data_IF_405706522050
#
_entry.id   IF_405706522050
#
_cell.length_a   1.000
_cell.length_b   1.000
_cell.length_c   1.000
_cell.angle_alpha   90.00
_cell.angle_beta   90.00
_cell.angle_gamma   90.00
#
_symmetry.space_group_name_H-M   'P 1'
#
loop_
_entity.id
_entity.type
_entity.pdbx_description
1 polymer ?
#
# COMPACT_ATOMS: atom_id res chain seq x y z
N UNK A 1 -5.47 29.99 -13.98
CA UNK A 1 -4.72 29.15 -13.30
C UNK A 1 -4.18 28.17 -14.07
N UNK A 2 -2.89 27.48 -14.08
CA UNK A 2 -3.15 26.10 -14.61
C UNK A 2 -4.12 25.16 -14.07
N UNK A 3 -4.44 24.25 -14.46
CA UNK A 3 -5.46 23.23 -13.95
C UNK A 3 -4.85 22.35 -13.32
N UNK A 4 -5.68 21.78 -11.88
CA UNK A 4 -5.20 20.97 -11.14
C UNK A 4 -4.92 19.75 -11.37
N UNK A 5 -3.86 19.34 -11.49
CA UNK A 5 -3.67 18.22 -11.81
C UNK A 5 -4.54 17.11 -11.42
N UNK A 6 -5.08 15.95 -12.37
CA UNK A 6 -6.57 15.33 -12.41
C UNK A 6 -5.58 13.69 -12.51
N UNK A 7 -6.48 12.83 -11.83
CA UNK A 7 -6.28 11.41 -11.93
C UNK A 7 -6.53 10.92 -13.21
N UNK A 8 -5.10 9.80 -13.48
CA UNK A 8 -5.41 9.09 -14.23
C UNK A 8 -6.51 7.85 -14.37
N UNK A 9 -7.08 7.68 -15.22
CA UNK A 9 -7.92 6.41 -15.10
C UNK A 9 -7.58 5.42 -14.14
N UNK A 10 -6.34 5.17 -14.44
CA UNK A 10 -5.60 3.81 -13.46
C UNK A 10 -5.13 4.41 -11.95
N UNK A 11 -5.01 5.93 -11.49
CA UNK A 11 -4.70 5.86 -10.68
C UNK A 11 -6.36 6.07 -9.87
N UNK A 12 -7.31 6.08 -10.44
CA UNK A 12 -8.82 6.25 -9.78
C UNK A 12 -8.74 4.94 -9.27
N UNK A 13 -8.56 3.91 -10.67
CA UNK A 13 -8.65 2.79 -10.16
C UNK A 13 -7.66 1.96 -9.34
N UNK A 14 -6.90 2.45 -8.58
CA UNK A 14 -5.70 1.89 -7.68
C UNK A 14 -6.51 2.30 -6.34
N UNK A 15 -6.71 4.07 -6.34
CA UNK A 15 -7.25 4.60 -5.27
C UNK A 15 -8.45 3.62 -4.87
N UNK A 16 -9.34 3.45 -5.51
CA UNK A 16 -10.81 2.32 -5.60
C UNK A 16 -10.48 1.34 -5.01
N UNK A 17 -9.40 0.37 -5.26
CA UNK A 17 -9.45 -0.84 -4.93
C UNK A 17 -8.44 -0.48 -3.41
N UNK A 18 -7.77 0.72 -3.18
CA UNK A 18 -7.65 0.54 -2.02
C UNK A 18 -6.79 -0.26 -0.36
N UNK A 19 -7.04 -1.66 -1.26
CA UNK A 19 -6.63 -2.62 0.04
C UNK A 19 -5.10 -3.45 -0.81
N UNK A 20 -4.30 -3.62 -0.39
CA UNK A 20 -3.16 -4.65 -0.72
C UNK A 20 -2.52 -5.49 0.73
N UNK A 21 -1.90 -6.59 0.32
CA UNK A 21 -0.98 -6.99 0.38
C UNK A 21 0.30 -6.99 0.30
N UNK A 22 1.44 -6.82 1.35
CA UNK A 22 3.03 -7.19 0.88
C UNK A 22 3.27 -8.79 1.63
N UNK A 23 4.24 -8.73 0.60
CA UNK A 23 5.15 -10.12 0.89
C UNK A 23 6.61 -9.68 1.13
N UNK A 24 7.30 -8.87 2.08
CA UNK A 24 7.99 -9.37 2.60
C UNK A 24 8.94 -11.30 2.61
N UNK A 25 9.49 -11.61 1.92
CA UNK A 25 9.96 -12.80 2.18
C UNK A 25 11.44 -12.90 1.30
N UNK A 26 12.40 -13.43 1.56
CA UNK A 26 13.44 -13.57 1.43
C UNK A 26 14.86 -14.33 2.49
N UNK A 27 15.94 -14.53 2.21
CA UNK A 27 17.36 -14.93 2.82
C UNK A 27 16.96 -14.26 3.86
N UNK A 28 16.40 -13.07 4.54
CA UNK A 28 16.24 -12.46 5.69
C UNK A 28 14.99 -13.23 6.48
N UNK A 29 14.07 -13.75 5.78
CA UNK A 29 13.34 -14.60 6.64
C UNK A 29 13.52 -15.83 7.60
N UNK A 30 14.65 -16.57 6.79
CA UNK A 30 15.35 -17.55 7.23
C UNK A 30 16.90 -17.35 8.31
N UNK A 31 16.90 -15.81 8.13
CA UNK A 31 18.09 -16.07 9.06
C UNK A 31 17.52 -14.64 10.19
N UNK A 32 16.38 -14.44 10.38
CA UNK A 32 16.15 -13.51 11.40
C UNK A 32 16.43 -12.20 11.62
N UNK A 33 16.52 -11.60 9.91
CA UNK A 33 17.02 -10.35 9.95
C UNK A 33 15.69 -9.48 9.26
N UNK A 34 15.53 -8.21 9.53
CA UNK A 34 15.02 -7.16 8.86
C UNK A 34 16.18 -6.96 8.02
N UNK A 35 17.30 -6.33 7.85
CA UNK A 35 18.20 -5.91 7.37
C UNK A 35 19.47 -7.26 7.01
N UNK A 36 19.96 -7.17 6.44
CA UNK A 36 21.11 -7.78 5.98
C UNK A 36 22.06 -7.19 5.22
N UNK A 37 23.19 -7.68 5.35
CA UNK A 37 24.71 -7.03 4.55
C UNK A 37 24.74 -7.48 3.46
N UNK A 38 23.85 -8.48 3.22
CA UNK A 38 24.20 -9.20 1.61
C UNK A 38 25.16 -10.27 1.74
N UNK A 39 25.56 -10.35 3.03
CA UNK A 39 26.61 -11.89 3.00
C UNK A 39 26.04 -12.97 3.30
N UNK A 40 24.74 -13.29 3.81
CA UNK A 40 23.89 -14.48 3.74
C UNK A 40 24.61 -15.18 2.80
N UNK A 41 24.27 -16.93 3.28
CA UNK A 41 24.62 -17.62 2.17
C UNK A 41 23.56 -17.96 1.74
N UNK A 42 23.73 -18.32 0.59
CA UNK A 42 22.27 -18.99 -0.36
C UNK A 42 22.09 -20.11 -0.04
N UNK A 43 22.52 -20.82 0.33
CA UNK A 43 22.25 -21.97 1.17
C UNK A 43 21.03 -22.24 2.02
N UNK A 44 21.19 -21.03 2.65
CA UNK A 44 20.35 -20.73 3.83
C UNK A 44 18.16 -20.32 3.51
N UNK A 45 18.63 -20.05 2.03
CA UNK A 45 17.26 -20.28 1.77
C UNK A 45 16.49 -21.36 1.22
N UNK A 46 15.48 -22.07 2.23
CA UNK A 46 15.09 -23.11 1.85
C UNK A 46 13.86 -23.25 2.57
N UNK A 47 12.82 -23.04 2.18
CA UNK A 47 11.90 -23.01 2.38
C UNK A 47 10.78 -24.79 2.43
N UNK A 48 10.89 -24.92 3.32
CA UNK A 48 10.17 -26.51 3.30
C UNK A 48 9.06 -27.03 2.78
N UNK A 49 7.95 -25.96 3.28
CA UNK A 49 6.43 -26.22 2.38
C UNK A 49 6.04 -25.05 1.47
N UNK A 50 6.97 -24.62 0.91
CA UNK A 50 6.32 -23.53 -0.08
C UNK A 50 5.00 -23.19 -0.74
N UNK A 51 4.04 -22.53 -0.81
CA UNK A 51 2.60 -22.59 -1.57
C UNK A 51 2.22 -21.16 -1.89
N UNK A 52 3.07 -20.67 -3.19
CA UNK A 52 2.35 -19.49 -3.11
C UNK A 52 0.55 -19.70 -3.41
N UNK A 53 0.32 -20.53 -3.45
CA UNK A 53 -1.36 -20.81 -4.07
C UNK A 53 -2.06 -20.12 -2.30
N UNK A 54 -1.48 -20.66 -1.26
CA UNK A 54 -1.97 -20.13 0.46
C UNK A 54 -1.23 -18.69 0.11
N UNK A 55 -0.65 -18.17 -0.27
CA UNK A 55 -0.29 -16.74 -0.35
C UNK A 55 -1.62 -15.71 -1.16
N UNK A 56 -2.03 -16.47 -2.22
CA UNK A 56 -3.19 -15.82 -2.80
C UNK A 56 -4.62 -15.76 -2.54
N UNK A 57 -4.64 -17.02 -2.29
CA UNK A 57 -5.93 -17.71 -1.25
C UNK A 57 -6.04 -16.30 -0.19
N UNK A 58 -5.56 -16.58 0.91
CA UNK A 58 -5.41 -15.54 2.14
C UNK A 58 -5.42 -13.71 1.57
N UNK A 59 -4.68 -13.31 0.53
CA UNK A 59 -4.80 -12.19 0.14
C UNK A 59 -6.35 -12.11 -0.54
N UNK A 60 -6.80 -13.16 -1.17
CA UNK A 60 -8.98 -12.98 -1.64
C UNK A 60 -9.80 -13.09 -0.67
N UNK A 61 -9.06 -14.25 0.50
CA UNK A 61 -10.27 -14.07 1.61
C UNK A 61 -10.32 -12.99 2.59
N UNK A 62 -9.12 -12.32 2.74
CA UNK A 62 -9.16 -10.68 2.66
C UNK A 62 -9.82 -9.70 2.05
N UNK A 63 -10.03 -10.24 0.59
CA UNK A 63 -10.48 -9.00 0.31
C UNK A 63 -9.50 -8.07 -0.38
N UNK A 64 -8.20 -8.29 -0.54
CA UNK A 64 -7.09 -7.66 -1.02
C UNK A 64 -6.88 -7.48 -2.77
N UNK A 65 -7.06 -6.23 -3.00
CA UNK A 65 -7.26 -6.22 -4.43
C UNK A 65 -5.60 -6.87 -5.31
N UNK A 66 -4.91 -6.33 -4.48
CA UNK A 66 -3.56 -7.00 -5.06
C UNK A 66 -2.54 -7.59 -3.88
N UNK A 67 -1.04 -8.11 -4.86
CA UNK A 67 -0.22 -8.54 -3.72
C UNK A 67 0.96 -8.04 -4.52
N UNK A 68 1.91 -6.97 -3.14
CA UNK A 68 3.24 -7.06 -4.00
C UNK A 68 4.56 -7.89 -3.31
N UNK A 69 5.13 -8.20 -4.02
CA UNK A 69 6.31 -9.48 -3.36
C UNK A 69 7.67 -8.30 -3.43
N UNK A 70 8.39 -8.80 -2.38
CA UNK A 70 10.40 -8.17 -1.93
C UNK A 70 10.71 -9.31 -3.78
N UNK A 71 11.02 -9.39 -4.53
CA UNK A 71 11.52 -9.94 -5.61
C UNK A 71 12.89 -9.67 -5.55
N UNK A 72 13.55 -8.65 -4.65
CA UNK A 72 14.77 -8.18 -4.28
C UNK A 72 14.23 -7.01 -3.33
N UNK A 73 15.56 -7.53 -2.21
CA UNK A 73 15.33 -6.41 -0.90
C UNK A 73 17.09 -6.33 -0.49
N UNK A 74 16.94 -5.42 0.38
CA UNK A 74 18.40 -4.26 0.17
C UNK A 74 19.54 -5.33 -0.09
N UNK A 75 19.04 -6.63 0.71
CA UNK A 75 20.43 -7.51 0.96
C UNK A 75 20.57 -7.95 -0.38
N UNK A 76 19.71 -7.87 -1.56
CA UNK A 76 20.58 -7.95 -2.78
C UNK A 76 19.99 -9.54 -3.32
N UNK A 77 19.35 -10.41 -2.55
CA UNK A 77 19.05 -11.36 -3.13
C UNK A 77 18.08 -11.53 -3.82
N UNK A 78 17.65 -12.19 -4.92
CA UNK A 78 17.01 -12.43 -6.56
C UNK A 78 15.96 -13.52 -6.10
N UNK A 79 14.84 -13.33 -5.81
CA UNK A 79 13.59 -14.49 -5.46
C UNK A 79 13.13 -15.27 -6.67
N UNK A 80 13.63 -15.01 -7.77
CA UNK A 80 13.97 -15.70 -9.20
C UNK A 80 15.20 -16.15 -9.87
N UNK A 81 15.27 -16.76 -10.90
CA UNK A 81 16.83 -17.36 -11.10
C UNK A 81 16.69 -16.18 -12.30
N UNK A 82 17.85 -15.10 -12.07
CA UNK A 82 18.43 -13.91 -12.60
C UNK A 82 19.50 -14.35 -13.51
N UNK A 83 19.37 -13.81 -14.76
CA UNK A 83 20.50 -13.37 -15.73
C UNK A 83 21.26 -12.85 -14.72
N UNK A 84 21.72 -12.06 -13.57
CA UNK A 84 22.20 -11.30 -13.73
C UNK A 84 23.53 -11.41 -12.69
N UNK A 85 23.15 -12.22 -11.23
CA UNK A 85 23.73 -12.50 -10.65
C UNK A 85 23.54 -13.97 -10.17
N UNK A 86 24.77 -14.59 -9.44
CA UNK A 86 24.48 -15.99 -8.60
C UNK A 86 23.82 -15.86 -7.34
N UNK A 87 23.79 -14.95 -6.96
CA UNK A 87 23.42 -14.60 -5.19
C UNK A 87 21.25 -14.09 -5.60
N UNK A 88 20.90 -15.89 -6.02
CA UNK A 88 19.46 -15.81 -6.22
C UNK A 88 18.98 -16.84 -5.97
N UNK A 89 17.97 -17.55 -5.38
CA UNK A 89 17.20 -19.33 -6.08
C UNK A 89 18.00 -19.82 -7.00
N UNK A 90 18.82 -19.54 -7.14
CA UNK A 90 19.46 -20.61 -8.74
C UNK A 90 20.86 -21.14 -7.44
N UNK A 91 21.28 -20.64 -6.93
CA UNK A 91 22.17 -20.80 -5.74
C UNK A 91 21.51 -21.31 -4.02
N UNK A 92 20.67 -21.73 -4.07
CA UNK A 92 19.84 -22.31 -2.77
C UNK A 92 19.41 -23.47 -3.43
N UNK A 93 19.35 -24.45 -2.12
CA UNK A 93 19.11 -26.01 -2.28
C UNK A 93 17.42 -26.03 -2.62
N UNK A 94 16.82 -25.31 -3.03
CA UNK A 94 15.04 -24.92 -2.81
C UNK A 94 14.99 -25.24 -4.25
N UNK A 95 13.82 -26.37 -4.16
CA UNK A 95 13.94 -26.97 -5.75
C UNK A 95 15.12 -27.24 -6.66
N UNK A 96 16.39 -27.97 -5.85
CA UNK A 96 17.99 -27.65 -6.21
C UNK A 96 18.24 -26.89 -7.32
N UNK A 97 17.79 -25.52 -6.71
CA UNK A 97 18.46 -23.90 -7.72
C UNK A 97 17.25 -24.45 -9.07
N UNK A 98 16.38 -24.37 -8.51
CA UNK A 98 15.54 -24.81 -10.23
C UNK A 98 13.75 -23.77 -9.87
N UNK A 99 13.86 -22.99 -8.40
CA UNK A 99 12.67 -22.46 -7.58
C UNK A 99 12.83 -20.94 -8.70
N UNK A 100 11.45 -20.53 -8.81
CA UNK A 100 11.06 -19.23 -9.04
C UNK A 100 10.02 -18.82 -8.35
N UNK A 101 9.85 -18.17 -7.07
CA UNK A 101 9.40 -17.73 -5.99
C UNK A 101 8.16 -16.82 -7.17
N UNK A 102 8.86 -15.85 -7.70
CA UNK A 102 8.10 -14.86 -8.76
C UNK A 102 7.82 -15.51 -9.68
N UNK A 103 7.86 -16.10 -10.35
CA UNK A 103 6.83 -17.64 -11.27
C UNK A 103 5.79 -17.87 -10.48
N UNK A 104 6.05 -18.78 -9.68
CA UNK A 104 4.91 -19.34 -8.75
C UNK A 104 3.92 -18.26 -8.02
N UNK A 105 4.68 -17.13 -7.98
CA UNK A 105 3.32 -16.46 -7.10
C UNK A 105 2.85 -15.66 -8.34
N UNK A 106 3.14 -15.09 -9.76
CA UNK A 106 2.06 -14.51 -10.81
C UNK A 106 1.23 -15.44 -11.18
N UNK A 107 1.93 -17.03 -11.20
CA UNK A 107 1.00 -17.80 -12.06
C UNK A 107 0.26 -18.11 -10.90
N UNK A 108 0.06 -18.25 -9.72
CA UNK A 108 -0.94 -18.41 -9.09
C UNK A 108 -1.92 -17.11 -8.91
N UNK A 109 -1.35 -15.72 -8.61
CA UNK A 109 -2.06 -14.42 -9.18
C UNK A 109 -3.27 -14.91 -9.95
N UNK A 110 -2.64 -15.28 -11.71
CA UNK A 110 -3.23 -14.99 -12.95
C UNK A 110 -4.52 -16.28 -12.70
N UNK A 111 -4.60 -17.26 -12.01
CA UNK A 111 -5.12 -18.58 -12.11
C UNK A 111 -6.30 -17.16 -11.38
N UNK A 112 -6.07 -16.88 -10.21
CA UNK A 112 -7.00 -16.44 -9.48
C UNK A 112 -7.64 -15.17 -9.60
N UNK A 113 -7.14 -14.50 -10.57
CA UNK A 113 -7.82 -13.18 -11.15
C UNK A 113 -6.87 -11.78 -10.14
N UNK A 114 -6.14 -12.41 -9.23
CA UNK A 114 -5.27 -11.17 -8.32
C UNK A 114 -4.33 -10.56 -8.76
N UNK A 115 -4.38 -9.24 -8.77
CA UNK A 115 -2.76 -8.30 -9.42
C UNK A 115 -1.77 -8.57 -8.23
N UNK A 116 -0.99 -8.59 -9.71
CA UNK A 116 0.53 -8.73 -8.61
C UNK A 116 1.38 -7.60 -9.15
N UNK A 117 1.96 -6.52 -7.69
CA UNK A 117 3.35 -6.10 -7.90
C UNK A 117 4.29 -6.95 -7.60
N UNK A 118 5.72 -5.83 -7.83
CA UNK A 118 6.78 -6.22 -7.60
C UNK A 118 7.81 -5.05 -6.93
N UNK A 119 7.94 -5.27 -5.87
CA UNK A 119 9.60 -4.38 -5.35
C UNK A 119 10.48 -5.13 -6.02
N UNK A 120 11.65 -4.18 -6.53
CA UNK A 120 12.72 -4.22 -6.55
C UNK A 120 13.66 -3.37 -5.90
N UNK A 121 14.60 -3.35 -4.94
CA UNK A 121 15.22 -2.71 -4.02
C UNK A 121 16.16 -1.90 -5.12
N UNK A 122 16.03 -0.48 -5.10
CA UNK A 122 17.50 -0.10 -6.03
C UNK A 122 19.14 -0.02 -5.06
N UNK A 123 18.53 -0.12 -3.48
CA UNK A 123 20.00 -0.23 -2.91
C UNK A 123 19.94 -1.74 -3.20
N UNK A 124 21.37 -2.17 -3.34
CA UNK A 124 22.19 -3.47 -3.15
C UNK A 124 23.24 -3.97 -2.58
N UNK A 125 23.08 -4.16 -1.15
CA UNK A 125 24.21 -4.68 -0.49
C UNK A 125 24.67 -5.69 -1.14
N UNK A 126 24.69 -6.55 -1.97
CA UNK A 126 25.17 -7.77 -2.58
C UNK A 126 26.11 -7.45 -3.37
N UNK A 127 25.94 -6.82 -4.77
CA UNK A 127 26.10 -6.46 -6.49
C UNK A 127 27.29 -5.92 -5.67
N UNK A 128 28.54 -6.60 -6.52
CA UNK A 128 30.06 -5.48 -6.63
C UNK A 128 30.10 -4.49 -7.28
N UNK A 129 29.40 -4.31 -8.48
CA UNK A 129 29.12 -3.58 -9.13
C UNK A 129 28.40 -1.80 -8.51
N UNK A 130 27.47 -1.97 -7.49
CA UNK A 130 26.94 -1.28 -6.94
C UNK A 130 27.83 0.08 -6.45
N UNK A 131 28.66 0.35 -6.32
CA UNK A 131 29.61 1.73 -6.07
C UNK A 131 29.72 2.24 -7.42
N UNK A 132 29.77 1.30 -8.15
CA UNK A 132 30.23 2.13 -9.62
C UNK A 132 28.56 2.16 -10.65
N UNK A 133 28.31 4.13 -10.40
CA UNK A 133 27.07 4.13 -11.06
C UNK A 133 26.42 3.43 -12.24
N UNK A 134 27.07 3.79 -13.32
CA UNK A 134 26.54 3.35 -14.92
C UNK A 134 26.89 1.71 -14.89
N UNK A 135 27.61 1.12 -14.22
CA UNK A 135 27.32 -0.18 -14.07
C UNK A 135 26.40 -1.30 -14.13
N UNK A 136 26.18 -0.50 -12.13
CA UNK A 136 24.55 -0.67 -11.55
C UNK A 136 23.80 -0.57 -12.19
N UNK A 137 23.50 0.45 -12.23
CA UNK A 137 22.09 1.17 -13.73
C UNK A 137 22.16 -0.03 -14.64
N UNK A 138 23.00 -0.50 -15.23
CA UNK A 138 22.62 -1.49 -16.47
C UNK A 138 22.86 -2.65 -15.95
N UNK A 139 22.99 -3.32 -14.52
CA UNK A 139 22.60 -4.32 -13.89
C UNK A 139 21.77 -4.40 -13.50
N UNK A 140 20.82 -3.18 -13.12
CA UNK A 140 19.61 -2.93 -12.18
C UNK A 140 18.25 -3.02 -13.71
N UNK A 141 19.00 -2.17 -14.61
CA UNK A 141 17.64 -2.14 -15.82
C UNK A 141 17.35 -3.67 -16.39
N UNK A 142 18.53 -4.87 -16.26
CA UNK A 142 18.73 -6.11 -16.74
C UNK A 142 17.36 -6.94 -15.95
N UNK A 143 17.99 -6.75 -14.66
CA UNK A 143 16.94 -7.48 -13.86
C UNK A 143 15.47 -6.67 -13.71
N UNK A 144 15.20 -5.60 -14.14
CA UNK A 144 14.27 -4.89 -14.29
C UNK A 144 13.30 -5.02 -15.13
N UNK A 145 14.03 -5.31 -16.33
CA UNK A 145 13.41 -6.02 -17.95
C UNK A 145 13.24 -7.39 -17.05
N UNK A 146 13.50 -8.51 -16.59
CA UNK A 146 13.14 -9.53 -16.66
C UNK A 146 12.29 -9.88 -15.76
N UNK A 147 11.62 -8.82 -14.90
CA UNK A 147 10.54 -8.71 -14.20
C UNK A 147 9.62 -8.29 -14.76
N UNK A 148 9.65 -7.59 -15.49
CA UNK A 148 9.08 -7.12 -16.42
C UNK A 148 8.29 -7.23 -17.46
N UNK A 149 8.72 -8.19 -17.97
CA UNK A 149 8.46 -8.89 -19.64
C UNK A 149 8.69 -10.90 -19.48
N UNK A 150 8.72 -11.57 -18.06
CA UNK A 150 8.72 -13.00 -18.02
C UNK A 150 7.45 -12.89 -16.91
N UNK A 151 6.95 -12.22 -16.14
CA UNK A 151 6.00 -12.46 -15.04
C UNK A 151 4.35 -12.07 -15.28
N UNK A 152 4.02 -11.71 -17.10
CA UNK A 152 2.89 -10.84 -17.45
C UNK A 152 2.28 -9.49 -16.55
N UNK A 153 1.50 -9.05 -16.76
CA UNK A 153 1.08 -7.97 -16.13
C UNK A 153 1.55 -7.12 -14.79
N UNK A 154 2.29 -6.16 -14.54
CA UNK A 154 2.41 -6.23 -13.03
C UNK A 154 1.00 -4.76 -12.93
N UNK A 155 0.79 -4.50 -11.73
CA UNK A 155 -0.26 -3.47 -10.84
C UNK A 155 0.83 -2.61 -10.52
N UNK A 156 1.83 -2.66 -9.66
CA UNK A 156 2.48 -1.98 -9.26
C UNK A 156 4.23 -2.69 -9.02
N UNK A 157 4.87 -1.34 -9.03
CA UNK A 157 6.60 -1.26 -9.06
C UNK A 157 6.60 -0.25 -8.20
N UNK A 158 7.75 -1.46 -7.26
CA UNK A 158 7.52 -0.68 -5.92
C UNK A 158 9.12 -0.49 -5.94
N UNK A 159 9.22 0.73 -5.74
CA UNK A 159 10.90 1.47 -5.59
C UNK A 159 11.18 1.98 -4.12
N UNK A 160 11.97 1.48 -3.57
CA UNK A 160 12.49 1.84 -1.85
C UNK A 160 13.60 2.90 -2.09
N UNK A 161 12.91 3.48 -1.25
CA UNK A 161 14.12 5.24 -0.67
C UNK A 161 15.12 4.95 -0.11
N UNK A 162 14.71 3.97 0.78
CA UNK A 162 15.50 3.71 1.65
C UNK A 162 17.04 3.22 1.49
N UNK A 163 18.38 3.48 1.85
CA UNK A 163 19.70 3.40 1.62
C UNK A 163 19.92 3.79 0.44
N UNK A 164 19.15 4.34 -0.84
CA UNK A 164 19.42 4.95 -1.93
C UNK A 164 19.96 6.72 -1.67
N UNK A 165 19.88 7.01 -0.31
CA UNK A 165 19.98 8.70 0.05
C UNK A 165 21.80 9.14 -0.55
N UNK A 166 21.58 10.55 -1.36
CA UNK A 166 22.64 10.63 -1.91
C UNK A 166 22.94 9.93 -3.12
N UNK A 167 22.41 8.74 -3.73
CA UNK A 167 22.56 7.92 -5.23
C UNK A 167 21.56 8.55 -6.19
N UNK A 168 22.30 8.75 -7.00
CA UNK A 168 21.12 9.34 -8.36
C UNK A 168 21.14 8.09 -8.96
N UNK A 169 19.88 7.45 -9.65
CA UNK A 169 20.13 6.39 -10.55
C UNK A 169 19.65 6.82 -11.91
N UNK A 170 19.66 6.06 -13.00
CA UNK A 170 19.30 6.61 -14.39
C UNK A 170 17.72 6.10 -14.67
N UNK A 171 16.87 7.15 -13.43
CA UNK A 171 15.48 7.00 -13.96
C UNK A 171 14.78 7.12 -15.40
N UNK A 172 15.30 7.91 -16.21
CA UNK A 172 14.96 7.87 -17.54
C UNK A 172 14.65 6.42 -17.87
N UNK A 173 16.23 5.75 -17.94
CA UNK A 173 15.99 4.68 -18.87
C UNK A 173 15.46 3.20 -17.60
N UNK A 174 15.42 3.33 -16.38
CA UNK A 174 14.28 2.71 -15.86
C UNK A 174 12.63 3.04 -16.01
N UNK A 175 12.04 4.12 -16.37
CA UNK A 175 10.97 4.52 -16.80
C UNK A 175 11.00 3.95 -17.90
N UNK A 176 11.69 3.91 -18.89
CA UNK A 176 11.60 3.82 -20.45
C UNK A 176 11.27 2.18 -20.70
N UNK A 177 11.84 1.84 -19.63
CA UNK A 177 11.69 0.24 -19.63
C UNK A 177 10.00 -0.19 -19.18
N UNK A 178 9.71 0.61 -18.13
CA UNK A 178 8.22 0.54 -17.78
C UNK A 178 7.30 1.07 -18.78
N UNK A 179 8.02 2.19 -19.30
CA UNK A 179 6.97 2.28 -20.35
C UNK A 179 6.43 1.54 -21.59
N UNK A 180 7.39 0.60 -21.48
CA UNK A 180 7.82 -0.24 -23.13
C UNK A 180 7.15 -1.80 -22.51
N UNK A 181 7.46 -1.93 -21.47
CA UNK A 181 6.60 -3.23 -20.74
C UNK A 181 5.84 -3.56 -20.04
N UNK A 182 5.54 -2.49 -19.07
CA UNK A 182 4.53 -2.33 -18.00
C UNK A 182 3.64 -0.59 -17.74
N UNK A 183 3.22 -0.43 -18.90
CA UNK A 183 2.54 1.09 -19.41
C UNK A 183 1.56 1.43 -18.90
N UNK A 184 0.82 0.01 -17.72
CA UNK A 184 -0.25 0.07 -16.70
C UNK A 184 -0.23 -0.04 -15.58
N UNK A 185 1.51 -0.42 -14.88
CA UNK A 185 1.62 -0.13 -13.54
C UNK A 185 1.45 0.93 -12.98
N UNK A 186 0.65 0.83 -11.41
CA UNK A 186 1.46 2.05 -10.95
C UNK A 186 3.18 2.42 -10.84
N UNK A 187 3.83 3.22 -10.47
CA UNK A 187 5.29 3.58 -9.82
C UNK A 187 5.07 4.23 -9.06
N UNK A 188 5.11 3.44 -8.05
CA UNK A 188 5.61 4.11 -6.02
C UNK A 188 6.89 4.95 -6.09
N UNK A 189 6.50 5.99 -5.66
CA UNK A 189 7.20 6.83 -4.88
C UNK A 189 8.71 7.39 -5.74
N UNK A 190 10.09 6.68 -6.08
CA UNK A 190 10.98 7.81 -6.97
C UNK A 190 10.64 7.03 -8.49
N UNK A 191 11.78 8.84 -8.73
CA UNK A 191 11.70 8.49 -10.22
C UNK A 191 10.51 8.95 -11.03
N UNK A 192 9.54 8.83 -11.67
CA UNK A 192 8.60 9.53 -12.13
C UNK A 192 7.10 8.46 -11.86
N UNK A 193 7.15 9.12 -10.32
CA UNK A 193 6.04 8.07 -9.74
C UNK A 193 4.51 8.63 -10.14
N UNK A 194 3.65 7.62 -9.81
CA UNK A 194 1.84 7.67 -10.05
C UNK A 194 1.53 7.26 -8.53
N UNK A 195 2.07 7.48 -7.66
CA UNK A 195 1.82 7.08 -6.22
C UNK A 195 3.03 7.02 -5.51
N UNK A 196 2.66 7.85 -4.39
CA UNK A 196 3.89 8.17 -3.29
C UNK A 196 3.01 7.65 -2.16
N UNK A 197 4.32 7.67 -1.28
CA UNK A 197 4.83 7.11 0.05
C UNK A 197 4.21 8.76 0.74
N UNK A 198 3.32 7.69 1.70
CA UNK A 198 2.37 8.70 2.84
C UNK A 198 3.61 9.31 3.86
N UNK A 199 5.04 8.97 3.99
CA UNK A 199 6.00 9.58 5.25
C UNK A 199 5.62 8.90 6.47
N UNK A 200 5.09 7.50 6.61
CA UNK A 200 5.13 6.77 7.75
C UNK A 200 5.28 5.78 7.30
N UNK A 201 6.15 4.79 8.04
CA UNK A 201 5.51 2.99 8.20
C UNK A 201 4.82 2.48 8.99
N UNK A 202 3.96 3.67 9.96
CA UNK A 202 2.56 3.24 10.83
C UNK A 202 1.73 3.13 10.29
N UNK A 203 1.33 3.34 8.87
CA UNK A 203 0.24 2.89 8.39
C UNK A 203 -1.08 4.12 8.55
N UNK A 204 -0.57 5.31 8.45
CA UNK A 204 -1.09 6.22 8.96
C UNK A 204 -1.52 7.89 7.67
N UNK A 205 -2.43 8.23 7.15
CA UNK A 205 -2.57 9.36 6.63
C UNK A 205 -2.66 10.56 7.39
N UNK A 206 -2.47 11.61 6.72
CA UNK A 206 -2.78 12.95 7.33
C UNK A 206 -4.31 12.99 6.86
N UNK A 207 -4.64 14.37 7.65
CA UNK A 207 -6.05 15.06 7.51
C UNK A 207 -5.75 16.57 7.31
N UNK A 208 -5.63 16.92 6.58
CA UNK A 208 -5.70 16.75 5.17
C UNK A 208 -5.34 15.58 4.87
N UNK A 209 -6.18 14.32 3.83
CA UNK A 209 -4.96 13.54 2.65
C UNK A 209 -4.88 14.33 0.91
N UNK A 210 -3.59 14.76 1.00
CA UNK A 210 -3.97 15.56 -0.07
C UNK A 210 -3.27 14.49 -1.75
N UNK A 211 -3.95 15.14 -2.58
CA UNK A 211 -3.28 13.85 -3.59
C UNK A 211 -2.85 14.43 -5.07
N UNK A 212 -2.14 16.02 -4.69
CA UNK A 212 -1.40 17.19 -5.71
C UNK A 212 -0.09 17.24 -4.46
N UNK A 213 0.41 16.82 -5.57
CA UNK A 213 2.39 16.48 -4.15
C UNK A 213 2.96 17.26 -5.46
N UNK A 214 4.52 18.30 -4.91
CA UNK A 214 5.45 18.56 -5.26
C UNK A 214 6.18 18.05 -5.06
N UNK A 215 6.89 17.23 -4.22
CA UNK A 215 7.66 16.37 -4.05
C UNK A 215 7.62 15.49 -3.24
N UNK A 216 8.57 14.04 -3.13
CA UNK A 216 8.04 12.89 -2.19
C UNK A 216 9.02 12.88 -1.25
N UNK A 217 8.67 12.10 0.10
CA UNK A 217 9.45 11.85 0.90
C UNK A 217 10.68 10.59 0.79
N UNK A 218 11.78 10.72 1.02
CA UNK A 218 12.67 9.54 0.66
C UNK A 218 12.62 8.38 1.53
N UNK A 219 12.69 8.01 2.67
CA UNK A 219 12.33 7.06 3.90
C UNK A 219 11.98 7.84 5.32
N UNK A 220 11.92 6.73 5.98
CA UNK A 220 11.76 7.13 7.67
C UNK A 220 13.20 7.28 8.05
N UNK A 221 14.25 7.26 7.51
CA UNK A 221 15.58 7.73 8.06
C UNK A 221 16.32 8.70 7.73
N UNK A 222 15.83 9.58 6.56
CA UNK A 222 15.87 10.38 5.83
C UNK A 222 14.53 11.81 5.93
N UNK A 223 14.81 13.04 6.38
CA UNK A 223 13.41 13.76 6.53
C UNK A 223 14.20 14.73 4.96
N UNK A 224 15.01 13.98 4.23
CA UNK A 224 15.07 14.24 2.61
C UNK A 224 13.68 14.19 1.86
N UNK A 225 13.47 15.22 0.96
CA UNK A 225 12.49 14.75 -0.05
C UNK A 225 13.04 15.27 -1.23
N UNK A 226 12.91 14.62 -2.66
CA UNK A 226 12.72 14.80 -3.73
C UNK A 226 11.66 15.57 -4.41
N UNK A 227 12.68 16.78 -4.72
CA UNK A 227 11.53 17.71 -5.39
C UNK A 227 11.31 17.16 -6.94
N UNK A 228 9.25 17.59 -6.85
CA UNK A 228 9.29 17.07 -8.60
C UNK A 228 9.48 18.27 -9.69
N UNK A 229 9.53 17.65 -11.00
CA UNK A 229 9.76 18.89 -12.04
C UNK A 229 8.28 19.96 -11.90
N UNK A 230 7.43 19.20 -11.72
CA UNK A 230 5.79 20.07 -11.57
C UNK A 230 4.95 19.17 -10.35
N UNK A 231 3.70 19.90 -10.56
CA UNK A 231 2.85 19.38 -9.01
C UNK A 231 2.52 17.74 -10.26
N UNK A 232 2.09 17.21 -8.99
CA UNK A 232 1.45 15.79 -9.52
C UNK A 232 0.73 15.07 -8.92
N UNK A 233 -0.40 14.41 -9.35
CA UNK A 233 -1.92 14.17 -8.43
C UNK A 233 -1.06 12.31 -8.61
N UNK A 234 -0.27 12.57 -7.24
CA UNK A 234 0.30 11.55 -6.40
C UNK A 234 -0.38 10.74 -5.31
N UNK A 235 -1.43 10.13 -5.11
CA UNK A 235 -2.32 9.52 -4.24
C UNK A 235 -1.11 8.41 -3.11
N UNK A 236 -1.55 9.47 -1.62
CA UNK A 236 -0.69 8.68 -1.18
C UNK A 236 -0.93 7.14 -0.72
N UNK A 237 0.18 6.02 -0.65
CA UNK A 237 -0.35 4.68 0.18
C UNK A 237 0.27 4.40 0.99
N UNK A 238 -0.04 4.01 2.02
CA UNK A 238 -0.04 3.94 3.58
C UNK A 238 0.73 2.27 3.31
N UNK A 239 1.83 2.04 3.88
CA UNK A 239 2.42 1.00 4.22
C UNK A 239 2.70 0.62 5.87
N UNK A 240 2.82 -0.86 6.15
CA UNK A 240 2.61 -1.16 7.63
C UNK A 240 2.73 -2.48 8.10
N UNK A 241 3.66 -3.05 8.58
CA UNK A 241 3.43 -4.16 9.06
C UNK A 241 2.36 -4.90 9.72
N UNK A 242 1.66 -6.11 9.33
CA UNK A 242 1.03 -6.59 10.18
C UNK A 242 1.07 -6.88 11.80
N UNK A 243 2.95 -7.47 11.84
CA UNK A 243 3.09 -7.51 13.00
C UNK A 243 4.27 -6.15 13.22
N UNK A 244 5.28 -5.99 14.20
CA UNK A 244 6.47 -4.97 14.63
C UNK A 244 7.61 -4.94 13.37
N UNK A 245 7.61 -6.31 12.97
CA UNK A 245 8.58 -6.55 11.67
C UNK A 245 8.27 -6.69 10.03
N UNK A 246 8.95 -6.17 9.26
CA UNK A 246 8.62 -6.44 7.91
C UNK A 246 8.85 -7.74 7.64
N UNK A 247 9.86 -8.52 7.73
CA UNK A 247 10.28 -9.71 7.39
C UNK A 247 9.66 -10.89 8.52
N UNK A 248 9.49 -12.29 8.66
CA UNK A 248 9.26 -12.86 9.76
C UNK A 248 9.88 -12.95 10.42
N UNK A 249 9.57 -12.67 12.27
CA UNK A 249 10.74 -13.47 12.85
C UNK A 249 10.05 -14.38 13.78
N UNK A 250 11.12 -15.50 14.34
CA UNK A 250 10.41 -16.74 15.03
C UNK A 250 9.75 -16.17 16.47
N UNK A 251 10.21 -15.01 17.08
CA UNK A 251 9.65 -14.92 18.72
C UNK A 251 8.46 -13.25 18.39
N UNK A 252 7.63 -12.76 17.11
CA UNK A 252 7.67 -12.01 17.16
C UNK A 252 6.35 -11.86 17.02
N UNK A 253 5.30 -12.90 17.15
CA UNK A 253 4.00 -12.86 17.67
C UNK A 253 3.34 -12.33 17.94
N UNK A 254 4.12 -12.25 19.73
CA UNK A 254 3.54 -11.01 20.42
C UNK A 254 3.54 -9.55 20.02
N UNK A 255 4.12 -9.60 18.80
CA UNK A 255 3.41 -8.14 18.33
C UNK A 255 2.78 -8.08 17.21
N UNK A 256 2.13 -9.09 16.78
CA UNK A 256 0.96 -8.91 16.03
C UNK A 256 -0.64 -8.19 16.61
N UNK A 257 -0.34 -7.21 15.74
CA UNK A 257 -1.35 -5.81 15.52
C UNK A 257 -2.68 -6.54 15.87
N UNK A 258 -3.51 -5.81 17.40
CA UNK A 258 -5.35 -6.41 17.55
C UNK A 258 -5.98 -6.17 16.22
N UNK A 259 -7.04 -6.37 16.30
CA UNK A 259 -8.35 -6.34 15.09
C UNK A 259 -8.32 -5.38 15.68
N UNK A 260 -8.77 -4.59 16.30
CA UNK A 260 -8.88 -2.83 16.96
C UNK A 260 -7.72 -1.93 16.41
N UNK A 261 -6.81 -2.62 16.30
CA UNK A 261 -5.64 -1.33 15.88
C UNK A 261 -5.71 -1.36 13.88
N UNK A 262 -5.89 -2.67 13.72
CA UNK A 262 -6.40 -2.77 12.46
C UNK A 262 -7.06 -2.26 11.40
N UNK A 263 -8.31 -2.61 12.51
CA UNK A 263 -9.32 -1.11 11.90
C UNK A 263 -9.32 0.40 12.20
N UNK A 264 -8.36 0.55 13.37
CA UNK A 264 -7.71 1.80 13.49
C UNK A 264 -6.76 2.29 12.26
N UNK A 265 -5.90 1.34 11.30
CA UNK A 265 -4.96 1.47 10.74
C UNK A 265 -6.19 2.15 9.09
N UNK A 266 -7.08 1.06 9.13
CA UNK A 266 -7.92 1.38 8.40
C UNK A 266 -8.94 2.41 7.56
N UNK A 267 -9.40 3.35 8.96
CA UNK A 267 -9.82 4.38 9.42
C UNK A 267 -9.04 5.66 8.66
N UNK A 268 -8.27 5.43 9.09
CA UNK A 268 -7.00 6.18 9.05
C UNK A 268 -6.12 5.97 7.93
N UNK A 269 -6.49 5.04 7.07
CA UNK A 269 -5.78 5.31 5.71
C UNK A 269 -6.82 5.63 4.62
N UNK A 270 -7.54 4.14 4.26
CA UNK A 270 -8.69 3.94 3.23
C UNK A 270 -9.86 4.83 3.56
N UNK A 271 -9.61 5.09 4.62
CA UNK A 271 -11.53 5.61 5.31
C UNK A 271 -10.84 7.49 4.91
N UNK A 272 -9.52 7.48 4.82
CA UNK A 272 -9.23 8.98 4.51
C UNK A 272 -8.93 9.19 3.07
N UNK A 273 -9.04 8.16 2.54
CA UNK A 273 -8.75 8.07 0.92
C UNK A 273 -7.54 7.91 0.50
N UNK A 274 -6.81 7.63 0.96
CA UNK A 274 -5.50 6.29 0.84
C UNK A 274 -5.42 5.06 0.77
N UNK A 275 -4.43 4.51 -0.11
CA UNK A 275 -4.22 3.50 0.13
C UNK A 275 -3.89 3.17 1.17
N UNK A 276 -4.00 1.37 1.17
CA UNK A 276 -3.51 0.35 2.59
C UNK A 276 -2.78 -0.62 1.95
N UNK A 277 -1.34 -0.78 2.21
CA UNK A 277 -0.52 -1.70 2.27
C UNK A 277 0.27 -2.29 3.41
N UNK A 278 -0.75 -3.40 3.60
CA UNK A 278 -0.66 -3.96 4.56
C UNK A 278 0.33 -4.85 4.38
N UNK A 279 1.55 -5.45 4.72
CA UNK A 279 2.02 -6.01 4.93
C UNK A 279 2.49 -7.67 5.57
N UNK A 280 2.28 -8.33 4.83
CA UNK A 280 1.58 -10.21 6.01
C UNK A 280 2.99 -11.34 4.88
N UNK A 281 4.24 -11.53 5.99
CA UNK A 281 5.06 -11.56 5.82
C UNK A 281 5.24 -13.52 5.76
N UNK A 282 5.25 -13.97 4.73
CA UNK A 282 5.81 -15.85 4.49
C UNK A 282 6.44 -15.79 5.65
N UNK A 283 6.51 -16.76 6.30
CA UNK A 283 7.50 -17.60 7.18
C UNK A 283 8.43 -18.36 6.88
N UNK A 284 9.66 -19.50 7.56
CA UNK A 284 10.34 -20.17 7.26
C UNK A 284 9.88 -21.21 5.89
N UNK A 285 8.41 -22.08 6.55
CA UNK A 285 7.67 -22.92 5.45
C UNK A 285 7.33 -22.46 3.84
N UNK A 286 7.92 -21.08 3.82
CA UNK A 286 7.02 -20.17 2.69
C UNK A 286 5.75 -19.88 2.57
N UNK A 287 5.04 -20.13 3.98
CA UNK A 287 3.60 -20.01 4.52
C UNK A 287 2.96 -18.68 5.09
N UNK A 288 2.09 -18.19 4.79
CA UNK A 288 1.58 -17.28 5.68
C UNK A 288 1.32 -18.04 7.00
N UNK A 289 2.07 -17.49 8.23
CA UNK A 289 1.72 -18.22 9.46
C UNK A 289 -0.14 -17.90 9.56
N UNK A 290 -0.68 -19.12 10.21
CA UNK A 290 -2.02 -19.21 10.55
C UNK A 290 -2.35 -17.98 11.77
N UNK A 291 -1.49 -17.76 12.83
CA UNK A 291 -2.22 -16.39 13.40
C UNK A 291 -2.23 -15.32 12.55
N UNK A 292 -1.59 -14.95 11.73
CA UNK A 292 -1.27 -13.65 10.62
C UNK A 292 -2.17 -13.89 9.72
N UNK A 293 -2.87 -15.02 9.52
CA UNK A 293 -4.08 -15.16 8.75
C UNK A 293 -5.25 -15.19 9.24
N UNK A 294 -5.23 -15.74 10.38
CA UNK A 294 -6.60 -15.45 11.69
C UNK A 294 -6.80 -14.34 11.81
N UNK A 295 -5.98 -13.49 12.45
CA UNK A 295 -6.10 -11.68 12.50
C UNK A 295 -6.41 -11.20 11.79
N UNK A 296 -6.00 -11.49 10.33
CA UNK A 296 -6.12 -10.71 8.87
C UNK A 296 -7.54 -11.00 8.79
N UNK A 297 -8.20 -12.27 8.68
CA UNK A 297 -9.24 -12.33 8.24
C UNK A 297 -10.70 -12.09 9.01
N UNK A 298 -10.01 -11.81 10.37
CA UNK A 298 -10.81 -11.59 11.82
C UNK A 298 -10.66 -9.84 11.43
N UNK A 299 -9.55 -9.37 10.88
CA UNK A 299 -10.21 -7.69 11.28
C UNK A 299 -10.71 -7.51 9.74
N UNK A 300 -10.79 -8.12 9.07
CA UNK A 300 -11.38 -7.81 7.35
C UNK A 300 -12.59 -8.20 7.42
N UNK A 301 -13.27 -9.25 8.02
CA UNK A 301 -14.32 -9.90 8.44
C UNK A 301 -15.41 -9.00 9.07
N UNK A 302 -14.84 -8.12 9.65
CA UNK A 302 -15.16 -7.42 11.55
C UNK A 302 -15.64 -5.92 10.02
N UNK A 303 -14.58 -5.54 9.14
CA UNK A 303 -15.22 -4.23 8.29
C UNK A 303 -15.93 -4.39 7.48
N UNK A 304 -15.88 -5.96 6.56
CA UNK A 304 -16.85 -6.28 5.84
C UNK A 304 -18.28 -6.31 6.31
N UNK A 305 -18.45 -6.90 8.05
CA UNK A 305 -19.86 -6.85 8.82
C UNK A 305 -20.19 -4.95 8.72
N UNK A 306 -19.36 -4.52 9.31
CA UNK A 306 -19.77 -2.80 9.46
C UNK A 306 -20.54 -2.32 8.32
N UNK A 307 -19.59 -2.87 6.96
CA UNK A 307 -20.21 -2.27 5.65
C UNK A 307 -21.08 -2.63 5.17
N UNK A 308 -21.83 -4.04 5.37
CA UNK A 308 -22.34 -4.92 4.85
C UNK A 308 -23.79 -4.34 4.15
N UNK A 309 -24.42 -3.45 4.94
CA UNK A 309 -25.81 -2.80 4.47
C UNK A 309 -25.54 -1.08 4.36
N UNK A 310 -25.20 -0.64 3.13
CA UNK A 310 -25.18 0.55 2.71
C UNK A 310 -25.97 1.10 2.39
N UNK A 311 -27.10 2.29 2.47
CA UNK A 311 -27.82 3.08 2.21
C UNK A 311 -27.22 4.06 1.60
N UNK A 312 -27.92 4.29 0.29
CA UNK A 312 -27.11 5.34 -0.46
C UNK A 312 -27.97 6.25 -0.68
N UNK A 313 -27.66 7.86 -0.35
CA UNK A 313 -28.35 8.86 -0.55
C UNK A 313 -28.85 9.22 -1.89
N UNK A 314 -29.78 9.54 -2.59
CA UNK A 314 -29.98 11.11 -3.49
C UNK A 314 -29.43 11.89 -3.25
N UNK A 315 -28.10 12.66 -3.92
CA UNK A 315 -27.94 13.77 -4.06
C UNK A 315 -28.68 15.05 -4.53
N UNK A 316 -29.04 16.20 -3.74
CA UNK A 316 -29.62 17.98 -4.18
C UNK A 316 -28.60 18.60 -3.98
N UNK A 317 -27.43 19.22 -4.71
CA UNK A 317 -26.74 20.03 -4.76
C UNK A 317 -27.68 21.25 -4.51
N UNK A 318 -27.16 22.10 -3.40
CA UNK A 318 -27.74 23.93 -3.22
C UNK A 318 -26.04 24.83 -3.02
N UNK A 319 -25.63 25.71 -3.89
CA UNK A 319 -24.86 26.41 -3.73
C UNK A 319 -23.70 26.35 -2.81
N UNK A 320 -22.75 25.06 -2.57
CA UNK A 320 -22.06 24.78 -1.81
C UNK A 320 -22.07 24.24 -0.87
N UNK A 321 -23.76 23.53 -0.65
CA UNK A 321 -24.13 22.54 0.26
C UNK A 321 -24.97 21.37 -1.03
N UNK A 322 -24.52 19.96 -0.26
CA UNK A 322 -25.76 19.23 -0.77
C UNK A 322 -26.28 18.46 0.17
N UNK A 323 -27.39 18.37 -0.28
CA UNK A 323 -28.35 17.37 0.81
C UNK A 323 -28.55 15.98 0.12
N UNK A 324 -27.72 15.32 1.05
CA UNK A 324 -28.57 13.92 0.95
C UNK A 324 -29.42 13.24 1.47
N UNK A 325 -30.26 12.79 0.64
CA UNK A 325 -31.62 12.64 0.92
C UNK A 325 -31.85 10.87 0.84
N UNK A 326 -32.45 9.97 1.93
CA UNK A 326 -32.69 8.86 1.93
C UNK A 326 -34.09 8.76 1.83
N UNK A 327 -34.64 7.76 1.33
CA UNK A 327 -36.11 7.33 1.09
C UNK A 327 -36.99 7.40 2.04
N UNK A 328 -36.30 6.53 3.40
CA UNK A 328 -37.03 6.83 4.46
C UNK A 328 -36.55 7.14 5.50
N UNK A 329 -36.83 7.32 6.58
CA UNK A 329 -35.70 7.55 7.94
C UNK A 329 -34.93 6.27 8.48
N UNK A 330 -33.65 6.89 8.51
CA UNK A 330 -32.32 5.72 8.65
C UNK A 330 -31.76 6.09 10.31
N UNK A 331 -31.63 5.25 10.28
CA UNK A 331 -30.46 5.40 11.69
C UNK A 331 -29.06 4.63 11.09
N UNK A 332 -27.91 5.78 11.22
CA UNK A 332 -27.02 5.52 10.81
C UNK A 332 -25.97 6.65 11.87
N UNK A 333 -25.09 5.41 11.94
CA UNK A 333 -23.42 6.00 12.75
C UNK A 333 -22.47 5.87 12.37
N UNK A 334 -22.49 5.82 11.06
CA UNK A 334 -21.09 6.27 10.03
C UNK A 334 -21.82 6.40 8.73
N UNK A 335 -21.06 7.84 8.03
CA UNK A 335 -21.14 8.14 5.96
C UNK A 335 -19.91 7.89 5.95
N UNK A 336 -19.87 7.55 4.62
CA UNK A 336 -18.71 7.65 3.53
C UNK A 336 -19.27 8.88 2.41
N UNK A 337 -18.49 9.74 2.56
CA UNK A 337 -18.50 10.95 1.76
C UNK A 337 -17.64 10.67 0.20
N UNK A 338 -17.64 10.42 -1.27
CA UNK A 338 -17.10 10.44 -2.17
C UNK A 338 -17.11 11.76 -3.31
N UNK A 339 -15.77 12.27 -3.63
CA UNK A 339 -15.43 13.02 -4.32
C UNK A 339 -15.44 12.92 -5.77
N UNK A 340 -16.25 14.25 -6.25
CA UNK A 340 -15.92 14.29 -7.96
C UNK A 340 -14.62 14.31 -8.32
N UNK A 341 -13.60 13.28 -8.76
CA UNK A 341 -12.55 13.61 -8.87
C UNK A 341 -12.26 13.57 -10.44
N UNK A 342 -13.34 13.92 -11.50
CA UNK A 342 -13.10 13.84 -12.58
C UNK A 342 -12.21 15.30 -13.01
N UNK A 343 -12.01 16.23 -12.30
CA UNK A 343 -11.57 17.51 -12.61
C UNK A 343 -10.35 17.42 -11.51
N UNK A 344 -10.29 16.69 -10.21
CA UNK A 344 -8.86 16.31 -9.18
C UNK A 344 -9.80 16.50 -8.27
N UNK A 345 -9.07 16.67 -6.70
CA UNK A 345 -9.09 16.80 -6.01
C UNK A 345 -9.81 18.55 -5.58
N UNK A 346 -10.49 18.33 -4.81
CA UNK A 346 -10.96 20.34 -4.53
C UNK A 346 -11.74 20.42 -3.42
N UNK A 347 -12.31 19.48 -2.56
CA UNK A 347 -13.06 20.11 -1.33
C UNK A 347 -11.85 19.63 -0.29
N UNK A 348 -11.63 20.76 0.14
CA UNK A 348 -10.90 21.52 1.47
C UNK A 348 -10.94 21.52 3.01
N UNK A 349 -12.65 21.46 3.20
CA UNK A 349 -12.72 21.37 3.91
C UNK A 349 -14.26 20.64 3.70
N UNK A 350 -15.36 20.21 4.75
CA UNK A 350 -16.55 19.77 4.65
C UNK A 350 -17.07 19.38 6.68
N UNK A 351 -18.79 19.79 6.30
CA UNK A 351 -18.96 19.71 7.56
C UNK A 351 -20.36 19.07 7.20
N UNK A 352 -20.78 18.02 8.11
CA UNK A 352 -22.04 17.19 8.18
C UNK A 352 -22.90 17.52 9.07
N UNK A 353 -23.89 17.06 8.85
CA UNK A 353 -25.36 17.76 9.96
C UNK A 353 -26.05 17.05 9.78
N UNK A 354 -26.87 16.47 11.26
CA UNK A 354 -28.46 16.30 11.17
C UNK A 354 -29.32 17.21 11.88
N UNK A 355 -30.38 17.12 11.49
CA UNK A 355 -31.04 18.17 11.82
C UNK A 355 -30.82 19.31 12.36
N UNK A 356 -29.70 19.84 11.52
CA UNK A 356 -29.30 21.30 11.49
C UNK A 356 -28.31 21.59 12.67
N UNK A 357 -27.88 20.46 13.05
CA UNK A 357 -26.61 20.07 14.31
C UNK A 357 -25.32 19.09 13.30
N UNK A 358 -24.51 20.40 13.53
CA UNK A 358 -22.93 19.29 13.17
C UNK A 358 -22.66 18.25 14.06
N UNK A 359 -22.67 16.44 13.21
CA UNK A 359 -22.09 15.22 13.82
C UNK A 359 -20.91 14.93 13.26
N UNK A 360 -20.11 15.53 12.43
CA UNK A 360 -19.27 15.46 11.82
C UNK A 360 -18.42 16.27 11.03
N UNK A 361 -17.22 16.44 11.05
CA UNK A 361 -16.53 17.53 10.22
C UNK A 361 -15.27 16.70 9.30
N UNK A 362 -14.26 17.49 8.58
CA UNK A 362 -13.10 17.26 8.18
C UNK A 362 -12.25 17.90 7.17
N UNK A 363 -11.49 17.59 6.97
CA UNK A 363 -11.05 18.50 5.75
C UNK A 363 -11.28 17.59 4.81
N UNK A 364 -10.08 17.09 3.60
CA UNK A 364 -10.15 16.30 2.10
C UNK A 364 -11.38 15.30 1.95
N UNK A 365 -11.43 15.16 1.44
CA UNK A 365 -12.96 14.20 0.69
C UNK A 365 -12.25 12.92 0.26
N UNK A 366 -11.61 13.41 -1.44
CA UNK A 366 -10.77 12.28 -2.12
C UNK A 366 -11.95 11.32 -2.52
N UNK A 367 -11.39 10.34 -3.12
CA UNK A 367 -11.91 9.13 -3.41
C UNK A 367 -13.11 8.54 -2.53
N UNK A 368 -12.72 8.42 -1.01
CA UNK A 368 -13.18 8.02 0.18
C UNK A 368 -12.85 8.96 1.14
N UNK A 369 -13.75 9.09 2.16
CA UNK A 369 -14.02 10.07 3.53
C UNK A 369 -14.91 8.91 4.39
N UNK A 370 -14.63 8.51 5.23
CA UNK A 370 -15.53 7.51 6.45
C UNK A 370 -15.16 8.23 7.59
N UNK A 371 -16.62 8.59 8.43
CA UNK A 371 -16.95 9.42 9.37
C UNK A 371 -17.70 8.13 10.40
N UNK A 372 -17.43 8.38 11.87
CA UNK A 372 -17.69 8.02 12.48
C UNK A 372 -18.77 9.01 13.69
N UNK A 373 -19.80 8.48 13.79
CA UNK A 373 -20.86 9.76 14.87
C UNK A 373 -21.30 9.18 15.84
N UNK A 374 -21.90 9.47 16.43
CA UNK A 374 -22.93 9.29 17.43
C UNK A 374 -24.50 9.01 17.09
N UNK A 375 -25.33 7.73 17.12
CA UNK A 375 -26.37 7.22 16.09
C UNK A 375 -27.30 8.44 15.79
N UNK A 376 -27.55 9.16 14.71
CA UNK A 376 -28.46 9.59 14.50
C UNK A 376 -29.45 8.85 13.50
N UNK A 377 -31.27 9.32 13.82
CA UNK A 377 -32.31 8.97 12.79
C UNK A 377 -32.44 9.86 12.13
N UNK A 378 -32.04 9.97 10.13
CA UNK A 378 -32.95 10.63 9.65
C UNK A 378 -33.33 10.50 8.14
N UNK A 379 -34.05 11.62 7.94
CA UNK A 379 -34.12 11.41 6.32
C UNK A 379 -33.36 11.90 5.33
N UNK A 380 -32.81 12.99 5.88
CA UNK A 380 -31.16 13.87 5.13
C UNK A 380 -30.40 14.38 5.62
N UNK A 381 -28.96 13.79 5.14
CA UNK A 381 -27.82 15.22 5.95
C UNK A 381 -27.77 15.76 5.38
N UNK A 382 -27.55 17.53 5.76
CA UNK A 382 -26.88 18.52 5.41
C UNK A 382 -24.98 18.62 5.14
N UNK A 383 -24.42 18.43 3.47
CA UNK A 383 -22.96 18.40 3.76
C UNK A 383 -22.38 20.04 3.24
N UNK A 384 -22.11 20.81 4.13
CA UNK A 384 -21.27 21.81 3.26
C UNK A 384 -19.84 21.31 3.43
N UNK A 385 -19.81 22.25 1.90
CA UNK A 385 -18.24 22.15 1.33
C UNK A 385 -17.69 23.37 1.07
N UNK A 386 -16.66 22.86 1.61
CA UNK A 386 -15.23 24.34 1.41
C UNK A 386 -14.48 23.87 -0.18
N UNK A 387 -14.38 24.50 -0.75
CA UNK A 387 -13.17 24.27 -2.09
C UNK A 387 -14.09 25.23 -3.70
N UNK A 388 -13.02 25.01 -4.36
CA UNK A 388 -13.41 25.73 -5.75
C UNK A 388 -13.72 24.74 -6.90
N UNK A 389 -14.79 24.43 -7.28
CA UNK A 389 -15.95 23.44 -7.70
C UNK A 389 -15.89 22.12 -6.88
N UNK A 390 -15.67 22.17 -5.89
CA UNK A 390 -16.03 21.33 -4.84
C UNK A 390 -17.63 20.66 -4.93
N UNK A 391 -17.22 19.33 -5.29
CA UNK A 391 -18.56 18.28 -5.78
C UNK A 391 -18.39 16.76 -5.17
N UNK A 392 -20.08 16.25 -4.50
CA UNK A 392 -19.67 14.93 -3.90
C UNK A 392 -20.54 14.45 -5.31
N UNK A 393 -20.13 13.14 -5.34
CA UNK A 393 -20.46 12.05 -6.62
C UNK A 393 -21.47 10.78 -5.53
N UNK A 394 -20.95 10.81 -3.92
CA UNK A 394 -21.93 9.87 -3.32
C UNK A 394 -21.71 10.13 -2.20
N UNK A 395 -23.04 10.39 -1.50
CA UNK A 395 -23.13 9.74 -0.12
C UNK A 395 -23.55 8.61 0.63
N UNK A 396 -22.79 7.90 1.21
CA UNK A 396 -23.54 6.57 2.00
C UNK A 396 -23.09 6.55 3.10
N UNK A 397 -24.41 6.24 3.78
CA UNK A 397 -24.94 5.63 5.44
C UNK A 397 -24.92 4.60 5.77
N UNK A 398 -24.21 4.16 6.61
CA UNK A 398 -24.01 2.37 7.66
C UNK A 398 -24.80 2.87 8.66
N UNK A 399 -25.22 1.85 9.44
CA UNK A 399 -25.07 1.62 10.38
C UNK A 399 -24.61 0.30 10.85
N UNK A 400 -23.24 0.76 11.71
CA UNK A 400 -22.14 -0.36 12.50
C UNK A 400 -22.42 -1.29 12.97
N UNK A 401 -23.31 -0.21 14.31
CA UNK A 401 -23.13 -0.64 15.33
C UNK A 401 -22.37 0.12 16.48
N UNK A 402 -21.37 0.84 15.68
CA UNK A 402 -20.31 1.66 16.68
C UNK A 402 -20.37 3.00 16.13
N UNK A 403 -20.21 3.87 16.99
CA UNK A 403 -20.06 5.50 16.94
C UNK A 403 -18.49 5.99 17.40
N UNK A 404 -17.87 5.10 16.97
CA UNK A 404 -16.39 5.58 17.25
C UNK A 404 -15.22 4.78 16.44
N UNK A 405 -14.42 5.90 15.66
CA UNK A 405 -12.94 5.11 15.25
C UNK A 405 -12.30 4.07 16.63
N UNK A 406 -11.98 2.87 16.33
CA UNK A 406 -10.97 2.69 17.50
C UNK A 406 -10.18 2.89 18.02
N UNK A 407 -9.46 3.29 19.08
CA UNK A 407 -7.77 3.77 19.35
C UNK A 407 -6.85 3.04 19.22
N UNK A 408 -4.98 3.56 17.95
CA UNK A 408 -4.57 3.48 17.76
C UNK A 408 -4.04 2.50 19.28
N UNK A 409 -3.78 1.01 19.73
CA UNK A 409 -2.78 0.88 20.42
C UNK A 409 -1.50 1.18 20.45
N UNK A 410 -0.80 1.03 21.65
CA UNK A 410 0.38 1.18 21.73
C UNK A 410 1.02 -0.33 21.39
N UNK A 411 2.47 -0.07 20.40
CA UNK A 411 2.82 -1.10 19.45
C UNK A 411 4.07 -1.59 20.37
N UNK A 412 4.50 -2.67 20.78
CA UNK A 412 5.68 -3.01 21.16
C UNK A 412 7.01 -2.35 20.23
N UNK A 413 8.07 -2.07 20.66
CA UNK A 413 9.25 -1.95 19.69
C UNK A 413 9.82 -2.60 19.02
N UNK A 414 9.64 -2.88 17.70
CA UNK A 414 10.20 -4.12 16.62
C UNK A 414 11.58 -4.20 17.22
N UNK A 415 11.44 -5.83 16.82
CA UNK A 415 12.99 -6.57 17.31
C UNK A 415 13.93 -6.31 16.27
N UNK A 416 14.65 -5.05 16.58
CA UNK A 416 15.33 -3.97 15.65
C UNK A 416 16.32 -4.66 15.40
N UNK A 417 16.90 -5.95 14.41
CA UNK A 417 18.03 -6.62 13.86
C UNK A 417 18.24 -6.14 12.48
N UNK A 418 17.91 -4.42 12.51
CA UNK A 418 18.49 -3.78 11.15
C UNK A 418 19.84 -3.44 11.33
N UNK A 419 20.65 -4.04 10.76
CA UNK A 419 22.03 -3.29 10.40
C UNK A 419 21.77 -1.80 9.97
N UNK A 420 22.07 -0.54 10.51
CA UNK A 420 22.24 0.72 10.26
C UNK A 420 22.30 0.95 8.93
N UNK A 421 21.64 1.67 8.97
CA UNK A 421 21.64 2.52 6.70
C UNK A 421 22.51 3.20 7.11
N UNK A 422 23.71 3.43 6.09
CA UNK A 422 24.44 4.09 6.24
C UNK A 422 24.16 5.89 6.49
N UNK A 423 24.54 5.76 7.57
CA UNK A 423 24.42 7.59 8.17
C UNK A 423 25.06 8.42 7.10
N UNK A 424 24.77 9.24 5.97
CA UNK A 424 25.36 10.08 5.30
C UNK A 424 26.03 10.86 5.87
#
# INVERSE_FOLDING_TARGET
MPEAPSPTPRQLAWQEAGFGLFLHFGINTFNGKEWSDGTLAPATFDPSAFDAAQWVDTALAAGAAYVILTAKHHDGFCLWPTGTTDYSVKSSPWRRGKGDVVGELAEACRKAGLKLGLYLSPWDRNAPCYADPAAYDAFYLSQLTELCTRYGPLYELWFDGAGSEGRTYDWDAIMAVIDEHQPDAMVFNMGRPTIRWVGNEDGLASDPCEYVAEATGISVYDDGSEQLDQARYLPPECDVPLRGNWFWQPDDLHTLKSRDHLLALWYRSVGLGAGLLLNVPPDRRGLIDEADRARLLEFTGELTRRFAAPVRAELVPDGGEVTARFPEPVLLDHVELREDLARGQHITDHEILADGQPIASGHTVGVRRVHAFEPVTTTELRIRLTGDDARLNAVTGFRTGHCAIPPLEEQPPPMNDKIDAPHA
#
